data_IF_449985394160
#
_entry.id   IF_449985394160
#
_cell.length_a   1.000
_cell.length_b   1.000
_cell.length_c   1.000
_cell.angle_alpha   90.00
_cell.angle_beta   90.00
_cell.angle_gamma   90.00
#
_symmetry.space_group_name_H-M   'P 1'
#
loop_
_entity.id
_entity.type
_entity.pdbx_description
1 polymer ?
#
# COMPACT_ATOMS: atom_id res chain seq x y z
N UNK A 1 32.08 -23.13 25.25
CA UNK A 1 31.77 -21.85 24.68
C UNK A 1 31.34 -22.61 23.45
N UNK A 2 30.88 -21.67 22.68
CA UNK A 2 30.60 -22.57 21.25
C UNK A 2 30.59 -21.34 20.17
N UNK A 3 31.34 -21.51 19.01
CA UNK A 3 31.60 -20.67 18.01
C UNK A 3 30.39 -20.17 17.21
N UNK A 4 29.46 -19.02 17.47
CA UNK A 4 28.34 -18.73 16.81
C UNK A 4 28.95 -17.96 14.78
N UNK A 5 28.84 -18.58 14.58
CA UNK A 5 29.53 -18.58 12.85
C UNK A 5 27.84 -17.35 12.56
N UNK A 6 28.48 -15.91 13.21
CA UNK A 6 27.34 -15.00 12.31
C UNK A 6 27.35 -15.07 10.88
N UNK A 7 27.77 -15.63 10.14
CA UNK A 7 27.18 -15.68 8.27
C UNK A 7 26.01 -15.81 7.97
N UNK A 8 24.65 -15.75 8.63
CA UNK A 8 23.64 -15.73 8.92
C UNK A 8 22.96 -14.67 7.69
N UNK A 9 22.59 -14.72 6.80
CA UNK A 9 21.43 -13.72 6.52
C UNK A 9 20.06 -13.37 7.36
N UNK A 10 20.53 -12.20 7.35
CA UNK A 10 19.36 -11.19 7.88
C UNK A 10 17.97 -11.69 8.11
N UNK A 11 17.37 -12.32 9.62
CA UNK A 11 15.88 -12.94 9.48
C UNK A 11 14.75 -12.00 7.96
N UNK A 12 14.93 -10.87 7.81
CA UNK A 12 14.01 -10.09 7.01
C UNK A 12 14.70 -10.67 6.02
N UNK A 13 15.64 -10.76 5.44
CA UNK A 13 16.10 -10.94 3.95
C UNK A 13 16.07 -12.87 4.04
N UNK A 14 15.72 -13.09 4.81
CA UNK A 14 15.83 -14.66 4.46
C UNK A 14 13.95 -15.12 4.25
N UNK A 15 13.06 -13.93 5.28
CA UNK A 15 12.19 -14.13 5.08
C UNK A 15 11.42 -13.53 3.62
N UNK A 16 12.58 -12.60 2.99
CA UNK A 16 12.58 -12.05 1.14
C UNK A 16 12.70 -13.09 0.49
N UNK A 17 13.24 -13.73 0.32
CA UNK A 17 13.85 -15.04 -0.13
C UNK A 17 13.12 -16.11 -0.61
N UNK A 18 12.06 -16.14 0.85
CA UNK A 18 11.13 -17.43 0.96
C UNK A 18 10.05 -16.92 0.15
N UNK A 19 9.75 -15.16 0.16
CA UNK A 19 8.59 -14.42 -0.66
C UNK A 19 8.55 -14.44 -1.94
N UNK A 20 10.00 -14.56 -2.64
CA UNK A 20 10.51 -14.71 -3.86
C UNK A 20 10.12 -16.14 -4.46
N UNK A 21 10.81 -16.94 -4.20
CA UNK A 21 10.30 -18.40 -4.04
C UNK A 21 9.14 -18.79 -4.39
N UNK A 22 8.49 -18.45 -3.28
CA UNK A 22 6.92 -19.49 -2.72
C UNK A 22 5.88 -18.24 -2.88
N UNK A 23 5.81 -16.93 -2.90
CA UNK A 23 4.45 -16.38 -2.64
C UNK A 23 4.08 -15.79 -4.26
N UNK A 24 5.50 -14.98 -5.00
CA UNK A 24 5.19 -14.88 -6.15
C UNK A 24 7.03 -15.41 -6.96
N UNK A 25 6.77 -16.52 -7.35
CA UNK A 25 7.42 -17.37 -8.18
C UNK A 25 8.25 -16.53 -9.37
N UNK A 26 8.72 -16.56 -10.39
CA UNK A 26 9.23 -16.37 -11.87
C UNK A 26 8.22 -16.91 -12.68
N UNK A 27 7.32 -17.94 -12.90
CA UNK A 27 6.41 -18.58 -13.21
C UNK A 27 5.00 -17.98 -13.36
N UNK A 28 4.70 -17.04 -12.19
CA UNK A 28 3.67 -16.26 -11.97
C UNK A 28 3.71 -14.81 -12.69
N UNK A 29 5.07 -14.34 -12.50
CA UNK A 29 5.50 -13.31 -13.17
C UNK A 29 5.25 -13.40 -14.49
N UNK A 30 5.64 -14.25 -15.06
CA UNK A 30 5.57 -14.22 -16.63
C UNK A 30 4.40 -14.64 -17.00
N UNK A 31 3.35 -15.67 -16.65
CA UNK A 31 2.37 -15.66 -16.85
C UNK A 31 1.00 -14.40 -16.59
N UNK A 32 1.14 -13.74 -15.56
CA UNK A 32 0.64 -12.62 -15.42
C UNK A 32 0.70 -11.66 -16.36
N UNK A 33 1.91 -11.55 -16.82
CA UNK A 33 2.50 -10.31 -17.60
C UNK A 33 2.29 -10.87 -19.37
N UNK A 34 2.03 -12.10 -19.29
CA UNK A 34 1.65 -12.52 -21.06
C UNK A 34 -0.19 -12.24 -20.88
N UNK A 35 -0.92 -12.69 -19.84
CA UNK A 35 -1.78 -12.49 -19.64
C UNK A 35 -2.41 -10.24 -19.91
N UNK A 36 -1.41 -10.00 -19.05
CA UNK A 36 -1.69 -8.36 -19.09
C UNK A 36 -1.29 -7.89 -20.30
N UNK A 37 -0.29 -8.43 -21.02
CA UNK A 37 -0.15 -8.27 -22.82
C UNK A 37 -0.82 -8.25 -23.39
N UNK A 38 -1.53 -9.43 -23.18
CA UNK A 38 -2.75 -9.86 -24.33
C UNK A 38 -4.07 -8.87 -23.76
N UNK A 39 -4.49 -8.12 -22.45
CA UNK A 39 -5.21 -7.24 -22.45
C UNK A 39 -6.61 -8.10 -21.55
N UNK A 40 -6.07 -9.14 -21.28
CA UNK A 40 -7.09 -10.11 -20.08
C UNK A 40 -6.18 -9.87 -18.88
N UNK A 41 -7.02 -8.74 -18.45
CA UNK A 41 -6.52 -8.70 -17.00
C UNK A 41 -6.77 -9.31 -15.85
N UNK A 42 -8.31 -9.89 -15.83
CA UNK A 42 -9.17 -11.10 -15.12
C UNK A 42 -7.82 -12.54 -15.26
N UNK A 43 -7.48 -12.95 -16.01
CA UNK A 43 -6.74 -14.08 -16.00
C UNK A 43 -5.08 -13.43 -15.68
N UNK A 44 -4.94 -12.38 -15.48
CA UNK A 44 -3.30 -12.12 -14.64
C UNK A 44 -3.80 -12.08 -13.48
N UNK A 45 -5.05 -11.66 -13.04
CA UNK A 45 -5.38 -11.77 -11.31
C UNK A 45 -5.44 -13.31 -10.75
N UNK A 46 -6.28 -13.88 -11.77
CA UNK A 46 -6.11 -15.67 -11.70
C UNK A 46 -4.37 -15.94 -11.01
N UNK A 47 -3.54 -15.90 -12.52
CA UNK A 47 -2.38 -15.81 -12.10
C UNK A 47 -1.77 -16.12 -11.14
N UNK A 48 -1.93 -14.24 -10.26
CA UNK A 48 -1.54 -13.92 -9.28
C UNK A 48 -1.92 -14.23 -7.88
N UNK A 49 -3.47 -15.54 -8.40
CA UNK A 49 -4.21 -15.75 -7.21
C UNK A 49 -4.64 -15.12 -6.63
N UNK A 50 -5.44 -13.89 -7.55
CA UNK A 50 -6.24 -12.66 -6.98
C UNK A 50 -7.60 -13.19 -7.31
N UNK A 51 -8.50 -13.06 -6.38
CA UNK A 51 -9.70 -13.23 -6.99
C UNK A 51 -10.51 -12.34 -7.03
N UNK A 52 -11.52 -12.03 -8.25
CA UNK A 52 -11.93 -10.92 -8.65
C UNK A 52 -13.17 -10.79 -8.56
N UNK A 53 -13.75 -9.79 -7.68
CA UNK A 53 -14.59 -9.14 -6.77
C UNK A 53 -15.31 -8.16 -7.18
N UNK A 54 -15.53 -8.04 -8.73
CA UNK A 54 -16.02 -6.67 -9.53
C UNK A 54 -16.96 -7.08 -10.44
N UNK A 55 -18.26 -6.27 -10.49
CA UNK A 55 -18.96 -6.41 -11.52
C UNK A 55 -18.82 -4.97 -11.94
N UNK A 56 -18.33 -4.95 -13.39
CA UNK A 56 -18.10 -3.83 -14.00
C UNK A 56 -19.79 -3.22 -14.78
N UNK A 57 -20.32 -4.08 -15.36
CA UNK A 57 -21.91 -3.66 -15.34
C UNK A 57 -22.77 -2.94 -14.20
N UNK A 58 -22.42 -3.55 -12.50
CA UNK A 58 -23.13 -2.85 -11.76
C UNK A 58 -22.61 -1.75 -11.05
N UNK A 59 -21.19 -1.76 -11.24
CA UNK A 59 -20.34 -0.67 -11.14
C UNK A 59 -20.57 0.75 -11.99
N UNK A 60 -20.99 0.13 -13.12
CA UNK A 60 -21.49 1.65 -14.60
C UNK A 60 -22.87 1.97 -14.20
N UNK A 61 -23.60 0.96 -13.32
CA UNK A 61 -25.33 1.00 -13.15
C UNK A 61 -25.38 2.10 -12.06
N UNK A 62 -24.24 1.78 -10.91
CA UNK A 62 -24.16 2.21 -9.65
C UNK A 62 -23.50 3.78 -8.99
N UNK A 63 -22.50 4.25 -10.20
CA UNK A 63 -21.00 5.08 -10.06
C UNK A 63 -21.41 5.74 -11.65
N UNK A 64 -22.51 5.17 -12.26
CA UNK A 64 -21.83 6.07 -13.77
C UNK A 64 -21.12 5.55 -14.97
N UNK A 65 -20.90 5.77 -16.07
CA UNK A 65 -19.86 5.29 -17.23
C UNK A 65 -18.61 6.14 -17.06
N UNK A 66 -18.79 7.21 -16.10
CA UNK A 66 -17.13 7.79 -16.00
C UNK A 66 -16.26 6.79 -15.09
N UNK A 67 -16.87 6.45 -14.05
CA UNK A 67 -16.16 5.82 -12.75
C UNK A 67 -15.94 4.27 -13.31
N UNK A 68 -16.91 3.96 -14.05
CA UNK A 68 -16.64 2.58 -15.39
C UNK A 68 -15.54 2.61 -15.68
N UNK A 69 -15.26 3.72 -16.18
CA UNK A 69 -14.59 3.89 -17.65
C UNK A 69 -12.90 4.31 -16.67
N UNK A 70 -12.75 5.10 -15.72
CA UNK A 70 -11.50 5.06 -14.98
C UNK A 70 -11.28 3.33 -14.43
N UNK A 71 -12.38 2.54 -13.69
CA UNK A 71 -11.65 1.64 -13.16
C UNK A 71 -11.58 0.49 -13.87
N UNK A 72 -11.87 0.58 -15.54
CA UNK A 72 -11.38 -0.52 -16.88
C UNK A 72 -10.11 0.10 -17.33
N UNK A 73 -9.77 1.32 -17.10
CA UNK A 73 -8.47 2.01 -17.03
C UNK A 73 -7.35 1.59 -15.99
N UNK A 74 -7.63 1.62 -14.93
CA UNK A 74 -6.79 0.89 -14.02
C UNK A 74 -6.49 -0.36 -14.34
N UNK A 75 -8.04 -0.76 -14.24
CA UNK A 75 -7.65 -2.85 -14.43
C UNK A 75 -7.11 -3.11 -15.80
N UNK A 76 -7.25 -2.58 -16.71
CA UNK A 76 -5.81 -2.68 -17.92
C UNK A 76 -4.22 -2.68 -17.60
N UNK A 77 -3.95 -1.57 -16.58
CA UNK A 77 -2.57 -0.92 -16.07
C UNK A 77 -2.54 -2.34 -15.10
N UNK A 78 -2.87 -2.57 -14.19
CA UNK A 78 -2.73 -3.69 -13.23
C UNK A 78 -2.09 -4.68 -13.40
N UNK A 79 -1.03 -4.85 -12.52
CA UNK A 79 0.20 -5.80 -12.53
C UNK A 79 -0.04 -6.70 -11.29
N UNK A 80 -0.60 -7.67 -10.81
CA UNK A 80 -1.20 -8.60 -9.97
C UNK A 80 -0.23 -9.10 -8.95
N UNK A 81 0.93 -9.81 -9.86
CA UNK A 81 1.74 -10.08 -9.47
C UNK A 81 3.04 -9.37 -8.54
N UNK A 82 2.91 -7.78 -9.56
CA UNK A 82 3.32 -6.86 -8.76
C UNK A 82 2.96 -6.34 -7.55
N UNK A 83 1.47 -6.20 -7.53
CA UNK A 83 0.81 -6.05 -6.31
C UNK A 83 0.87 -6.87 -5.32
N UNK A 84 0.90 -8.58 -5.53
CA UNK A 84 1.03 -9.32 -4.83
C UNK A 84 2.32 -8.97 -3.86
N UNK A 85 3.70 -8.84 -4.67
CA UNK A 85 4.78 -8.19 -3.93
C UNK A 85 4.68 -7.56 -3.07
N UNK A 86 4.32 -6.77 -3.19
CA UNK A 86 4.46 -5.21 -2.22
C UNK A 86 2.89 -5.23 -0.95
N UNK A 87 2.05 -6.40 -1.39
CA UNK A 87 0.98 -6.62 -0.07
C UNK A 87 2.23 -6.60 1.11
N UNK A 88 1.23 -5.84 2.32
CA UNK A 88 1.88 -6.29 3.54
C UNK A 88 1.95 -7.65 4.37
N UNK A 89 3.09 -7.86 4.93
CA UNK A 89 3.49 -9.15 5.09
C UNK A 89 3.70 -9.33 6.35
N UNK A 90 3.49 -10.42 7.06
CA UNK A 90 4.66 -10.62 8.53
C UNK A 90 5.81 -12.11 8.28
N UNK A 91 6.40 -10.98 9.35
CA UNK A 91 7.76 -12.23 9.54
C UNK A 91 7.17 -13.41 10.76
N UNK A 92 8.05 -14.43 10.61
CA UNK A 92 9.23 -14.86 10.17
C UNK A 92 9.03 -15.29 8.16
N UNK A 93 7.98 -15.69 8.29
CA UNK A 93 7.91 -16.64 7.06
C UNK A 93 7.36 -16.00 5.45
N UNK A 94 6.74 -14.45 6.04
CA UNK A 94 6.68 -13.87 4.93
C UNK A 94 5.03 -13.58 4.34
N UNK A 95 4.15 -14.55 5.16
CA UNK A 95 2.61 -14.85 5.09
C UNK A 95 2.41 -13.23 4.78
N UNK A 96 1.52 -13.00 3.89
CA UNK A 96 0.62 -11.51 4.00
C UNK A 96 -0.19 -12.08 5.28
N UNK A 97 -0.26 -10.70 5.50
CA UNK A 97 -0.73 -9.72 6.79
C UNK A 97 -2.22 -9.96 6.54
N UNK A 98 -2.80 -10.87 7.53
CA UNK A 98 -4.34 -11.11 7.11
C UNK A 98 -5.32 -9.63 7.54
N UNK A 99 -6.32 -9.42 7.28
CA UNK A 99 -7.11 -9.18 7.35
C UNK A 99 -7.62 -7.61 6.99
N UNK A 100 -6.58 -6.94 6.16
CA UNK A 100 -6.19 -5.42 5.48
C UNK A 100 -7.26 -5.39 5.04
N UNK A 101 -8.00 -4.08 4.07
CA UNK A 101 -8.36 -3.74 3.21
C UNK A 101 -7.66 -2.70 2.86
N UNK A 102 -7.11 -2.90 1.25
CA UNK A 102 -6.15 -1.43 1.27
C UNK A 102 -6.60 -0.94 -0.22
N UNK A 103 -6.79 0.41 -0.14
CA UNK A 103 -7.30 1.21 -1.62
C UNK A 103 -6.18 1.37 -2.55
N UNK A 104 -6.22 0.80 -3.84
CA UNK A 104 -5.47 0.93 -5.12
C UNK A 104 -5.42 2.10 -5.64
N UNK A 105 -7.19 2.42 -5.87
CA UNK A 105 -7.22 3.69 -6.64
C UNK A 105 -8.85 4.21 -6.45
N UNK A 106 -8.48 5.61 -6.21
CA UNK A 106 -10.06 6.70 -5.28
C UNK A 106 -10.91 6.94 -6.61
N UNK A 107 -12.24 7.10 -6.77
CA UNK A 107 -12.67 7.60 -8.21
C UNK A 107 -13.90 8.53 -7.24
N UNK A 108 -14.06 9.87 -8.53
CA UNK A 108 -15.28 10.85 -7.71
C UNK A 108 -16.38 9.73 -7.61
N UNK A 109 -16.98 10.58 -6.43
CA UNK A 109 -18.04 10.14 -5.49
C UNK A 109 -18.93 10.23 -6.58
N UNK A 110 -20.65 9.92 -6.89
CA UNK A 110 -21.90 10.17 -7.28
C UNK A 110 -23.16 11.38 -7.01
N UNK A 111 -22.32 11.75 -5.72
CA UNK A 111 -22.71 12.97 -4.72
C UNK A 111 -22.28 13.26 -3.41
N UNK A 112 -22.94 14.63 -3.28
CA UNK A 112 -22.77 14.88 -2.10
C UNK A 112 -23.03 13.95 -0.69
N UNK A 113 -21.95 13.85 0.24
CA UNK A 113 -22.31 12.48 1.33
C UNK A 113 -22.26 11.42 0.92
N UNK A 114 -21.92 10.86 -0.11
CA UNK A 114 -21.70 9.28 -0.34
C UNK A 114 -20.10 9.25 -0.15
N UNK A 115 -19.63 7.98 0.43
CA UNK A 115 -17.80 8.02 0.26
C UNK A 115 -17.61 7.83 -1.23
N UNK A 116 -16.39 8.23 -1.96
CA UNK A 116 -16.10 7.78 -3.02
C UNK A 116 -15.50 6.43 -3.38
N UNK A 117 -16.22 5.52 -4.39
CA UNK A 117 -15.69 4.76 -4.75
C UNK A 117 -14.66 4.25 -4.59
N UNK A 118 -13.80 3.34 -4.40
CA UNK A 118 -12.55 3.00 -4.37
C UNK A 118 -11.98 1.24 -4.85
N UNK A 119 -11.02 1.48 -5.57
CA UNK A 119 -11.06 -0.58 -6.25
C UNK A 119 -10.07 -0.29 -4.69
N UNK A 120 -10.14 -1.51 -4.55
CA UNK A 120 -9.25 -1.49 -2.90
C UNK A 120 -9.23 -3.81 -3.39
N UNK A 121 -8.24 -3.88 -2.43
CA UNK A 121 -7.34 -5.09 -2.53
C UNK A 121 -7.59 -6.05 -0.90
N UNK A 122 -8.11 -7.01 -0.75
CA UNK A 122 -8.36 -7.48 1.02
C UNK A 122 -7.70 -8.49 0.97
N UNK A 123 -7.07 -8.70 1.88
CA UNK A 123 -6.24 -9.88 2.24
C UNK A 123 -6.86 -10.90 3.32
N UNK A 124 -6.93 -12.15 3.11
CA UNK A 124 -7.68 -13.00 4.21
C UNK A 124 -7.72 -12.65 5.49
N UNK A 125 -9.08 -13.10 6.40
CA UNK A 125 -9.29 -12.94 7.79
C UNK A 125 -8.80 -13.78 8.38
N UNK A 126 -8.08 -13.59 9.77
CA UNK A 126 -7.29 -14.10 10.75
C UNK A 126 -7.46 -15.51 10.25
N UNK A 127 -8.63 -15.93 10.88
CA UNK A 127 -9.42 -17.49 10.55
C UNK A 127 -9.76 -17.88 9.88
N UNK A 128 -9.14 -17.39 8.61
CA UNK A 128 -9.05 -18.22 7.21
C UNK A 128 -7.41 -18.84 6.84
N UNK A 129 -6.82 -19.62 7.93
CA UNK A 129 -5.78 -19.77 8.19
C UNK A 129 -5.13 -20.54 6.69
N UNK A 130 -5.45 -20.75 5.87
CA UNK A 130 -4.59 -20.98 4.78
C UNK A 130 -4.86 -20.38 3.80
N UNK A 131 -5.95 -19.23 3.43
CA UNK A 131 -5.80 -18.35 2.39
C UNK A 131 -4.56 -17.38 2.30
N UNK A 132 -4.03 -17.69 1.38
CA UNK A 132 -3.09 -16.54 0.59
C UNK A 132 -3.49 -16.07 -0.68
N UNK A 133 -4.42 -16.05 -0.63
CA UNK A 133 -5.37 -16.04 -2.00
C UNK A 133 -6.40 -14.26 -1.86
N UNK A 134 -6.12 -13.38 -2.49
CA UNK A 134 -6.21 -12.18 -1.73
C UNK A 134 -7.36 -11.45 -3.23
N UNK A 135 -8.96 -11.02 -2.68
CA UNK A 135 -9.80 -10.46 -3.54
C UNK A 135 -9.58 -9.07 -3.78
N UNK A 136 -10.00 -8.90 -5.27
CA UNK A 136 -10.11 -7.53 -5.69
C UNK A 136 -11.00 -7.16 -6.06
N UNK A 137 -11.60 -5.91 -5.40
CA UNK A 137 -13.57 -5.59 -5.17
C UNK A 137 -13.41 -3.64 -5.20
N UNK A 138 -15.10 -3.59 -5.60
CA UNK A 138 -14.65 -2.25 -5.45
C UNK A 138 -15.42 -1.61 -3.73
N UNK A 139 -15.02 -0.93 -3.33
CA UNK A 139 -15.41 -0.25 -1.73
C UNK A 139 -16.11 0.66 -2.18
N UNK A 140 -17.63 1.07 -1.53
CA UNK A 140 -18.07 2.08 -1.83
C UNK A 140 -18.98 2.94 -0.65
N UNK A 141 -18.24 3.34 0.40
CA UNK A 141 -18.84 3.17 1.79
C UNK A 141 -19.90 2.92 2.32
N UNK A 142 -20.86 2.09 1.72
CA UNK A 142 -21.80 1.32 2.57
C UNK A 142 -21.10 -0.16 2.11
N UNK A 143 -20.69 -0.67 3.65
CA UNK A 143 -20.53 -1.64 3.95
C UNK A 143 -22.00 -2.54 4.26
N UNK A 144 -23.25 -1.94 4.46
CA UNK A 144 -24.40 -2.25 4.81
C UNK A 144 -25.13 -2.59 3.37
N UNK A 145 -25.21 -2.23 2.65
CA UNK A 145 -25.26 -2.53 1.13
C UNK A 145 -24.62 -4.46 0.32
N UNK A 146 -23.59 -4.26 0.74
CA UNK A 146 -22.86 -5.17 -0.12
C UNK A 146 -22.66 -6.46 0.59
N UNK A 147 -23.65 -7.80 -0.22
CA UNK A 147 -24.21 -8.72 -0.08
C UNK A 147 -23.53 -9.07 0.34
N UNK A 148 -22.07 -10.05 -0.25
CA UNK A 148 -20.89 -10.20 0.27
C UNK A 148 -19.92 -9.77 1.66
N UNK A 149 -20.01 -8.79 1.75
CA UNK A 149 -19.65 -8.34 3.53
C UNK A 149 -20.66 -9.07 4.55
N UNK A 150 -21.66 -9.20 4.13
CA UNK A 150 -22.92 -9.38 4.82
C UNK A 150 -22.94 -10.91 5.14
N UNK A 151 -22.36 -11.78 4.31
CA UNK A 151 -22.18 -13.25 4.06
C UNK A 151 -21.34 -14.14 4.73
N UNK A 152 -19.77 -12.69 5.04
CA UNK A 152 -18.96 -13.19 5.09
C UNK A 152 -17.68 -11.63 5.71
N UNK A 153 -18.00 -11.46 6.90
CA UNK A 153 -17.62 -10.16 7.41
C UNK A 153 -16.28 -9.75 7.31
N UNK A 154 -15.29 -9.23 6.66
CA UNK A 154 -13.99 -8.73 7.16
C UNK A 154 -13.90 -8.28 7.90
N UNK A 155 -12.86 -8.47 8.98
CA UNK A 155 -12.51 -7.84 10.28
C UNK A 155 -11.85 -6.00 9.81
N UNK A 156 -11.62 -6.03 8.71
CA UNK A 156 -11.61 -4.44 8.29
C UNK A 156 -12.40 -4.03 7.12
N UNK A 157 -13.29 -3.59 7.06
CA UNK A 157 -14.83 -3.58 5.97
C UNK A 157 -14.07 -1.98 5.38
N UNK A 158 -13.75 -1.37 6.33
CA UNK A 158 -12.91 -0.05 5.38
C UNK A 158 -11.57 -0.06 5.09
N UNK A 159 -10.92 1.06 3.61
CA UNK A 159 -9.98 0.97 3.47
C UNK A 159 -8.98 1.53 4.77
N UNK A 160 -7.61 0.72 4.95
CA UNK A 160 -7.02 0.71 5.75
C UNK A 160 -6.29 2.36 5.64
N UNK A 161 -5.82 3.21 7.03
CA UNK A 161 -5.80 4.58 6.66
C UNK A 161 -4.40 4.39 6.79
N UNK A 162 -3.54 3.26 6.67
CA UNK A 162 -1.81 3.31 6.73
C UNK A 162 -1.17 2.71 5.50
N UNK A 163 -2.27 1.72 5.32
CA UNK A 163 -1.71 1.03 3.64
C UNK A 163 -2.59 1.37 2.49
N UNK A 164 -1.89 2.39 2.06
CA UNK A 164 -2.27 3.71 1.17
C UNK A 164 -1.40 3.13 -0.36
N UNK A 165 -1.99 2.08 -0.84
CA UNK A 165 -1.30 1.75 -2.27
C UNK A 165 -1.90 2.50 -3.05
N UNK A 166 -2.92 3.57 -2.90
CA UNK A 166 -3.64 4.59 -3.34
C UNK A 166 -2.52 5.87 -3.67
N UNK A 167 -1.66 5.76 -2.83
CA UNK A 167 -0.64 6.80 -2.83
C UNK A 167 0.58 6.33 -3.73
N UNK A 168 0.35 5.36 -3.82
CA UNK A 168 1.83 4.54 -4.45
C UNK A 168 2.01 3.42 -5.65
N UNK A 169 1.37 3.82 -7.23
CA UNK A 169 0.64 3.39 -7.94
C UNK A 169 1.81 2.15 -8.70
N UNK A 170 3.18 3.33 -8.68
CA UNK A 170 4.20 2.01 -8.73
C UNK A 170 4.37 0.91 -8.47
N UNK A 171 3.45 -0.01 -7.13
CA UNK A 171 3.71 -0.70 -6.37
C UNK A 171 2.66 -1.89 -7.45
N UNK A 172 1.45 -1.29 -7.93
CA UNK A 172 0.87 -2.16 -8.76
C UNK A 172 0.08 -1.98 -10.14
N UNK A 173 0.85 -0.80 -10.58
CA UNK A 173 0.32 0.11 -12.13
C UNK A 173 1.45 -0.58 -12.97
N UNK A 174 1.20 -1.60 -14.20
CA UNK A 174 2.66 -1.54 -14.87
C UNK A 174 3.33 -0.36 -15.34
N UNK A 175 2.18 0.50 -15.60
CA UNK A 175 2.91 1.82 -16.80
C UNK A 175 3.24 2.79 -15.49
N UNK A 176 3.77 2.77 -14.21
CA UNK A 176 3.86 3.22 -13.03
C UNK A 176 5.54 2.53 -12.48
N UNK A 177 5.81 1.34 -12.70
CA UNK A 177 6.48 0.52 -12.11
C UNK A 177 7.55 0.85 -12.36
N UNK A 178 8.23 1.91 -13.22
CA UNK A 178 9.36 2.45 -13.73
C UNK A 178 10.07 3.37 -12.24
N UNK A 179 9.02 4.03 -11.43
CA UNK A 179 9.44 4.43 -10.45
C UNK A 179 9.83 3.70 -9.59
N UNK A 180 9.82 2.55 -8.84
CA UNK A 180 10.10 1.77 -7.86
C UNK A 180 12.26 1.77 -7.83
N UNK A 181 12.61 2.02 -8.55
CA UNK A 181 14.23 2.43 -8.63
C UNK A 181 14.41 3.59 -8.07
N UNK A 182 13.49 4.57 -8.40
CA UNK A 182 13.55 5.75 -7.70
C UNK A 182 13.16 6.16 -6.57
N UNK A 183 11.94 5.69 -6.48
CA UNK A 183 11.05 5.67 -4.58
C UNK A 183 11.88 4.59 -3.89
N UNK A 184 12.82 3.35 -4.14
CA UNK A 184 13.39 2.84 -3.49
C UNK A 184 14.73 3.45 -3.48
N UNK A 185 15.49 4.49 -3.72
CA UNK A 185 16.91 4.85 -3.89
C UNK A 185 17.45 4.04 -5.14
N UNK A 186 17.18 3.12 -5.63
CA UNK A 186 18.20 2.08 -6.02
C UNK A 186 18.64 2.48 -6.98
N UNK A 187 18.31 4.35 -7.87
CA UNK A 187 19.09 4.61 -8.86
C UNK A 187 19.96 5.74 -8.30
N UNK A 188 20.56 5.49 -7.03
CA UNK A 188 21.44 6.53 -6.41
C UNK A 188 22.50 5.71 -5.90
N UNK A 189 23.48 6.23 -5.72
CA UNK A 189 24.76 5.67 -5.15
C UNK A 189 24.53 5.70 -3.25
N UNK A 190 24.97 4.85 -2.75
CA UNK A 190 24.33 4.85 -1.22
C UNK A 190 24.87 6.02 -0.42
N UNK A 191 24.27 7.11 -0.27
CA UNK A 191 24.46 7.98 0.51
C UNK A 191 24.10 8.13 2.09
N UNK A 192 25.13 8.48 2.93
CA UNK A 192 24.79 8.51 4.08
C UNK A 192 23.54 8.89 4.51
N UNK A 193 22.79 8.66 5.70
CA UNK A 193 21.62 9.04 5.78
C UNK A 193 21.63 10.38 6.21
N UNK A 194 21.10 11.79 5.73
CA UNK A 194 21.03 12.31 6.57
C UNK A 194 20.90 12.72 7.89
N UNK A 195 21.81 13.48 8.50
CA UNK A 195 21.18 13.84 9.93
C UNK A 195 19.43 13.95 10.50
N UNK A 196 18.85 13.22 10.54
CA UNK A 196 17.59 13.25 10.67
C UNK A 196 17.31 13.34 11.97
N UNK A 197 17.44 14.84 12.88
CA UNK A 197 17.22 15.11 14.17
C UNK A 197 15.79 14.78 14.72
N UNK A 198 15.24 13.24 15.06
CA UNK A 198 14.23 12.58 15.43
C UNK A 198 13.73 13.89 16.85
N UNK A 199 12.27 13.83 16.67
CA UNK A 199 12.69 14.91 18.29
C UNK A 199 13.18 13.84 19.95
N UNK A 200 13.77 12.85 19.64
CA UNK A 200 13.49 11.96 20.73
C UNK A 200 15.03 11.54 20.33
N UNK A 201 15.81 11.79 19.52
CA UNK A 201 17.18 11.20 19.41
C UNK A 201 17.02 9.83 18.92
N UNK A 202 15.94 9.54 18.55
CA UNK A 202 15.57 7.75 18.00
C UNK A 202 16.35 7.51 16.73
N UNK A 203 17.03 8.34 15.99
CA UNK A 203 17.70 7.69 14.36
C UNK A 203 18.84 8.20 14.74
N UNK A 204 20.00 6.92 15.13
CA UNK A 204 21.02 6.82 14.93
C UNK A 204 21.55 6.54 13.62
N UNK A 205 22.66 6.36 13.30
CA UNK A 205 22.98 6.67 12.02
C UNK A 205 22.41 5.48 11.56
N UNK A 206 22.58 4.03 11.99
CA UNK A 206 21.93 2.68 11.82
C UNK A 206 20.47 2.56 12.10
N UNK A 207 19.18 3.69 11.68
CA UNK A 207 18.13 3.88 11.68
C UNK A 207 17.88 2.82 10.46
N UNK A 208 16.71 1.83 10.45
CA UNK A 208 16.15 1.64 9.23
C UNK A 208 14.71 2.16 8.69
N UNK A 209 15.22 3.40 9.08
CA UNK A 209 13.72 4.08 8.56
C UNK A 209 14.52 4.97 7.37
N UNK A 210 13.65 5.15 6.03
CA UNK A 210 13.61 6.00 5.20
C UNK A 210 13.14 7.40 5.45
N UNK A 211 13.92 8.25 6.36
CA UNK A 211 13.45 9.45 6.88
C UNK A 211 13.16 10.53 5.95
N UNK A 212 14.97 10.15 4.86
CA UNK A 212 14.61 11.49 3.63
C UNK A 212 13.24 11.35 3.01
N UNK A 213 12.50 10.28 2.91
CA UNK A 213 11.46 10.38 2.25
C UNK A 213 10.39 10.96 2.69
N UNK A 214 10.33 11.39 4.04
CA UNK A 214 8.82 11.31 4.89
C UNK A 214 8.32 12.21 4.35
N UNK A 215 8.92 13.67 3.86
CA UNK A 215 8.55 14.86 3.52
C UNK A 215 7.94 14.38 2.36
N UNK A 216 8.18 13.74 1.66
CA UNK A 216 7.80 13.70 0.25
C UNK A 216 6.51 12.95 -0.15
N UNK A 217 6.44 11.94 1.04
CA UNK A 217 5.34 10.89 1.01
C UNK A 217 3.92 11.67 2.08
N UNK A 218 4.50 12.80 2.90
CA UNK A 218 3.46 13.39 3.79
C UNK A 218 2.72 14.01 2.49
N UNK A 219 3.72 14.74 1.45
CA UNK A 219 3.25 15.48 0.31
C UNK A 219 2.16 15.18 0.41
N UNK A 220 2.50 13.80 -0.47
CA UNK A 220 1.22 12.82 -1.19
C UNK A 220 0.37 12.58 -0.34
N UNK A 221 -0.06 12.18 1.06
CA UNK A 221 -1.03 11.90 1.46
C UNK A 221 -1.77 13.03 1.67
N UNK A 222 -1.16 14.12 2.59
CA UNK A 222 -1.91 15.46 2.43
C UNK A 222 -2.76 16.05 1.01
N UNK A 223 -1.71 16.11 0.23
CA UNK A 223 -2.59 16.51 -1.22
C UNK A 223 -4.17 15.69 -1.55
N UNK A 224 -3.76 14.08 -0.95
CA UNK A 224 -5.15 12.94 -1.33
C UNK A 224 -6.45 13.45 0.10
N UNK A 225 -5.90 13.96 0.66
CA UNK A 225 -6.50 14.30 1.79
C UNK A 225 -7.16 16.00 1.30
N UNK A 226 -6.70 16.63 0.38
CA UNK A 226 -7.34 17.74 -0.41
C UNK A 226 -6.46 18.77 0.64
N UNK A 227 -5.76 18.52 1.26
CA UNK A 227 -4.67 19.42 2.37
C UNK A 227 -3.64 20.01 1.70
N UNK A 228 -2.99 21.24 1.58
CA UNK A 228 -1.78 22.12 0.60
C UNK A 228 -0.23 21.52 1.98
N UNK A 229 -0.94 21.58 3.06
CA UNK A 229 0.06 21.66 4.14
C UNK A 229 -0.65 20.95 5.56
N UNK A 230 0.24 20.56 6.39
CA UNK A 230 -0.66 20.20 7.43
C UNK A 230 0.52 18.87 8.43
N UNK A 231 0.09 18.40 9.53
CA UNK A 231 0.22 17.50 10.31
C UNK A 231 0.16 16.35 10.05
N UNK A 232 1.18 15.32 9.80
CA UNK A 232 1.11 14.00 9.55
C UNK A 232 1.92 13.00 11.03
N UNK A 233 1.16 11.66 11.00
CA UNK A 233 2.07 10.77 12.05
C UNK A 233 2.76 9.87 11.27
N UNK A 234 4.48 9.40 11.95
CA UNK A 234 4.64 8.44 11.20
C UNK A 234 4.93 7.55 12.54
N UNK A 235 4.63 6.38 12.45
CA UNK A 235 4.86 4.84 13.34
C UNK A 235 5.99 4.34 13.35
N UNK A 236 6.39 4.63 14.37
CA UNK A 236 7.77 4.07 14.67
C UNK A 236 7.88 2.79 15.68
N UNK A 237 6.92 2.50 15.91
CA UNK A 237 6.72 1.25 16.88
C UNK A 237 5.36 0.69 17.38
N UNK A 238 5.04 -0.43 17.88
CA UNK A 238 3.57 -0.70 18.44
C UNK A 238 3.08 0.09 19.39
N UNK A 239 3.91 1.05 19.87
CA UNK A 239 3.26 2.40 20.91
C UNK A 239 4.30 3.74 20.55
N UNK A 240 4.94 3.57 19.63
CA UNK A 240 5.67 5.07 18.65
C UNK A 240 5.10 5.39 17.79
N UNK A 241 5.06 6.70 17.95
CA UNK A 241 4.70 7.71 16.51
C UNK A 241 5.32 9.13 17.14
N UNK A 242 5.99 9.62 15.78
CA UNK A 242 6.59 10.97 15.49
C UNK A 242 5.26 11.94 15.11
N UNK A 243 4.89 13.17 15.64
CA UNK A 243 3.62 13.87 14.81
C UNK A 243 4.98 15.07 14.62
N UNK A 244 4.97 15.07 12.91
CA UNK A 244 5.39 16.29 12.46
C UNK A 244 4.38 16.92 11.13
N UNK A 245 4.82 18.35 11.28
CA UNK A 245 4.40 19.22 9.91
C UNK A 245 5.21 19.24 9.53
N UNK A 246 4.37 18.97 7.82
CA UNK A 246 4.65 19.41 6.45
C UNK A 246 5.46 20.64 6.42
N UNK A 247 6.55 21.48 6.31
CA UNK A 247 6.48 22.49 5.97
C UNK A 247 7.24 22.86 4.66
N UNK A 248 6.23 23.15 3.56
CA UNK A 248 6.54 23.32 2.23
C UNK A 248 7.70 24.83 2.63
N UNK A 249 9.19 24.96 2.17
CA UNK A 249 10.31 26.11 1.15
C UNK A 249 9.16 26.83 0.19
N UNK A 250 9.00 28.11 0.36
CA UNK A 250 8.08 28.89 -0.73
C UNK A 250 8.11 28.41 -1.89
N UNK A 251 7.18 27.96 -2.88
CA UNK A 251 7.49 27.67 -4.37
C UNK A 251 8.87 26.89 -5.11
N UNK A 252 9.39 26.70 -4.67
CA UNK A 252 10.70 26.05 -5.36
C UNK A 252 11.36 25.28 -4.45
N UNK A 253 11.47 23.85 -4.71
CA UNK A 253 12.10 22.80 -4.31
C UNK A 253 12.83 22.00 -2.86
N UNK A 254 12.25 21.09 -2.90
CA UNK A 254 12.03 20.22 -1.79
C UNK A 254 11.01 20.28 -0.56
N UNK A 255 10.39 19.23 -0.66
CA UNK A 255 9.67 19.39 0.53
C UNK A 255 10.98 19.16 2.37
N UNK A 256 10.24 19.70 3.41
CA UNK A 256 10.68 19.61 4.18
C UNK A 256 9.48 19.23 5.43
N UNK A 257 10.13 18.82 6.70
CA UNK A 257 9.29 18.61 8.15
C UNK A 257 10.16 19.18 9.03
N UNK A 258 8.97 19.36 10.00
CA UNK A 258 9.87 19.65 11.43
C UNK A 258 8.89 19.04 12.72
N UNK A 259 9.30 18.79 13.46
CA UNK A 259 8.76 18.54 14.79
C UNK A 259 7.67 19.20 15.47
N UNK A 260 6.21 19.34 15.85
CA UNK A 260 5.53 19.17 15.98
C UNK A 260 5.76 19.80 17.77
N UNK A 261 5.92 21.01 18.18
CA UNK A 261 6.21 21.56 19.32
C UNK A 261 4.97 21.22 19.98
N UNK A 262 3.29 21.45 19.88
CA UNK A 262 2.37 20.53 20.59
C UNK A 262 2.44 19.36 20.95
N UNK A 263 2.07 18.90 22.12
CA UNK A 263 1.24 17.33 22.04
C UNK A 263 0.07 17.19 22.29
N UNK A 264 -0.10 16.74 20.69
CA UNK A 264 -1.51 16.55 20.57
C UNK A 264 -2.71 15.34 21.09
N UNK A 265 -3.19 15.68 21.46
CA UNK A 265 -4.36 14.96 22.17
C UNK A 265 -4.51 13.41 21.83
N UNK A 266 -4.44 12.17 22.44
CA UNK A 266 -4.82 10.95 21.91
C UNK A 266 -6.05 10.99 20.48
N UNK A 267 -5.43 10.74 19.83
CA UNK A 267 -6.50 10.17 18.71
C UNK A 267 -6.74 8.88 18.82
N UNK A 268 -8.41 8.50 19.00
CA UNK A 268 -8.60 7.22 19.17
C UNK A 268 -8.78 6.27 17.89
N UNK A 269 -8.53 4.86 18.19
CA UNK A 269 -7.67 4.21 17.15
C UNK A 269 -8.62 3.88 16.18
#
# INVERSE_FOLDING_TARGET
MAFHLTDGIPPHLSMWRRVREYAVPPSMIETATARRAAGDWAGACAAARIDVDLDLRAVRHRHGTETATRLRADLRRLAPDLLRWHLPRIAPDGRLRPGLTLALARYPGSGPGTAPPQLVVRTPPVRADAGQRVSLALWAGSAAEDPFLLRYPHPHPHPDRRFRLDLHRHLWDAAHSGELARRSGADRPPSPPPPAVLPDGAAGPDSSWAVARWAAEAELLLRAEGRPRGTFAVRLGAHRRAVLELVAPDDSHAPVFRPLRETLPPQEA
#
